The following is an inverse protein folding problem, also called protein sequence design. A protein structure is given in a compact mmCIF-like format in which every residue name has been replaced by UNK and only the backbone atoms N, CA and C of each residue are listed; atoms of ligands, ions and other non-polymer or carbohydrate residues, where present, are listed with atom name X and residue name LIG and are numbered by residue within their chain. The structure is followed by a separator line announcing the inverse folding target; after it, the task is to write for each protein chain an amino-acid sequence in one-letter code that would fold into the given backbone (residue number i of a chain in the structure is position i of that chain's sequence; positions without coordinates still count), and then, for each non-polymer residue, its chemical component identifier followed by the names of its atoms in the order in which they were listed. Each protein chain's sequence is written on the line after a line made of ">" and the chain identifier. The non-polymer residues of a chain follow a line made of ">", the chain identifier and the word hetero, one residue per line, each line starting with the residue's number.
data_IF_632262207122
#
_entry.id   IF_632262207122
#
_cell.length_a   1.000
_cell.length_b   1.000
_cell.length_c   1.000
_cell.angle_alpha   90.00
_cell.angle_beta   90.00
_cell.angle_gamma   90.00
#
_symmetry.space_group_name_H-M   'P 1'
#
loop_
_entity.id
_entity.type
_entity.pdbx_description
1 polymer ?
#
# COMPACT_ATOMS: atom_id res chain seq x y z
N UNK A 1 31.43 48.54 -9.29
CA UNK A 1 30.88 47.62 -8.12
C UNK A 1 29.96 47.64 -7.01
N UNK A 2 28.45 47.26 -8.05
CA UNK A 2 27.18 47.51 -7.06
C UNK A 2 26.89 46.34 -6.92
N UNK A 3 26.99 46.44 -5.10
CA UNK A 3 26.49 44.93 -4.57
C UNK A 3 25.16 45.14 -4.68
N UNK A 4 24.17 44.18 -4.94
CA UNK A 4 22.79 44.07 -4.86
C UNK A 4 22.39 43.06 -3.94
N UNK A 5 21.77 43.38 -2.44
CA UNK A 5 21.84 43.01 -1.16
C UNK A 5 20.47 41.84 -1.81
N UNK A 6 20.97 40.40 -0.82
CA UNK A 6 19.60 39.35 -0.84
C UNK A 6 18.47 39.95 -1.16
N UNK A 7 17.19 39.77 -1.70
CA UNK A 7 15.78 40.13 -1.65
C UNK A 7 15.25 38.73 -0.54
N UNK A 8 14.63 39.30 0.70
CA UNK A 8 13.97 37.91 1.78
C UNK A 8 13.05 37.60 0.67
N UNK A 9 12.26 36.65 0.87
CA UNK A 9 11.21 35.89 0.34
C UNK A 9 10.25 36.40 1.23
N UNK A 10 8.62 36.49 0.60
CA UNK A 10 7.82 36.82 1.11
C UNK A 10 6.90 36.11 1.73
N UNK A 11 6.84 36.53 2.87
CA UNK A 11 5.89 35.98 4.23
C UNK A 11 5.15 35.33 3.31
N UNK A 12 4.86 33.95 4.55
CA UNK A 12 3.73 32.96 4.14
C UNK A 12 2.65 33.52 4.39
N UNK A 13 1.02 32.91 3.27
CA UNK A 13 -0.02 33.44 3.78
C UNK A 13 0.07 32.50 5.25
N UNK A 14 -1.50 33.46 5.66
CA UNK A 14 -1.80 33.07 6.96
C UNK A 14 -2.70 31.82 6.80
N UNK A 15 -1.82 30.82 7.35
CA UNK A 15 -2.63 29.44 8.21
C UNK A 15 -4.09 29.51 8.39
N UNK A 16 -5.15 29.42 7.51
CA UNK A 16 -6.36 29.39 8.23
C UNK A 16 -6.61 27.64 9.37
N UNK A 17 -6.70 28.20 10.41
CA UNK A 17 -6.90 27.42 11.50
C UNK A 17 -8.28 26.89 11.27
N UNK A 18 -8.57 25.86 10.56
CA UNK A 18 -9.92 24.98 10.74
C UNK A 18 -10.17 24.41 12.05
N UNK A 19 -10.15 24.66 13.03
CA UNK A 19 -10.36 24.27 14.38
C UNK A 19 -11.60 23.50 13.82
N UNK A 20 -11.57 22.46 13.65
CA UNK A 20 -12.59 20.98 14.28
C UNK A 20 -12.03 19.73 13.66
N UNK A 21 -11.34 19.12 14.43
CA UNK A 21 -11.24 17.60 14.16
C UNK A 21 -12.35 17.16 15.13
N UNK A 22 -13.18 16.92 13.79
CA UNK A 22 -14.22 15.89 14.48
C UNK A 22 -13.48 14.74 14.07
N UNK A 23 -13.64 13.94 15.85
CA UNK A 23 -13.81 12.86 16.28
C UNK A 23 -14.40 11.96 15.60
N UNK A 24 -14.01 11.00 14.75
CA UNK A 24 -15.25 10.09 14.15
C UNK A 24 -16.24 9.63 15.16
N UNK A 25 -17.01 10.07 15.24
CA UNK A 25 -18.31 9.32 15.92
C UNK A 25 -18.11 7.51 15.47
N UNK A 26 -18.51 6.52 16.56
CA UNK A 26 -18.57 5.26 16.02
C UNK A 26 -19.31 4.68 15.02
N UNK A 27 -18.93 3.98 14.32
CA UNK A 27 -19.85 3.19 13.26
C UNK A 27 -20.99 3.09 13.50
N UNK A 28 -22.12 3.79 13.16
CA UNK A 28 -23.39 3.73 12.92
C UNK A 28 -23.09 2.39 11.55
N UNK A 29 -24.62 1.65 11.38
CA UNK A 29 -24.38 0.62 10.62
C UNK A 29 -24.44 1.41 9.65
N UNK A 30 -23.97 1.52 8.92
CA UNK A 30 -24.06 1.99 7.14
C UNK A 30 -24.51 1.33 6.21
N UNK A 31 -25.45 1.92 6.44
CA UNK A 31 -26.53 1.72 4.98
C UNK A 31 -25.80 2.27 3.95
N UNK A 32 -25.14 1.74 3.42
CA UNK A 32 -24.40 1.41 1.81
C UNK A 32 -25.20 1.74 1.05
N UNK A 33 -25.16 3.05 0.18
CA UNK A 33 -26.26 3.60 -1.22
C UNK A 33 -26.60 2.09 -2.03
N UNK A 34 -27.42 1.62 -2.22
CA UNK A 34 -27.49 0.38 -2.80
C UNK A 34 -27.55 0.79 -4.73
N UNK A 35 -26.42 0.25 -4.84
CA UNK A 35 -25.87 0.61 -6.42
C UNK A 35 -26.46 -0.25 -7.07
N UNK A 36 -27.30 0.18 -7.93
CA UNK A 36 -28.18 -0.30 -8.98
C UNK A 36 -27.50 -1.11 -10.13
N UNK A 37 -25.94 -1.31 -9.85
CA UNK A 37 -25.45 -2.59 -11.12
C UNK A 37 -24.23 -2.64 -10.27
N UNK A 38 -23.59 -3.96 -11.36
CA UNK A 38 -22.55 -4.67 -10.87
C UNK A 38 -23.40 -5.41 -9.57
N UNK A 39 -24.69 -6.03 -9.61
CA UNK A 39 -25.33 -6.64 -8.77
C UNK A 39 -24.88 -7.94 -8.66
N UNK A 40 -24.43 -8.67 -9.63
CA UNK A 40 -23.02 -10.27 -9.52
C UNK A 40 -22.51 -10.19 -8.25
N UNK A 41 -21.74 -8.82 -7.80
CA UNK A 41 -21.18 -8.70 -6.96
C UNK A 41 -21.47 -8.10 -5.41
N UNK A 42 -22.77 -8.24 -5.11
CA UNK A 42 -23.04 -7.97 -4.23
C UNK A 42 -22.57 -8.63 -2.76
N UNK A 43 -22.02 -9.62 -2.75
CA UNK A 43 -21.29 -10.67 -1.83
C UNK A 43 -19.72 -9.67 -1.63
N UNK A 44 -19.38 -8.65 -2.04
CA UNK A 44 -18.13 -7.92 -2.15
C UNK A 44 -18.35 -6.88 -2.39
N UNK A 45 -18.69 -6.31 -1.34
CA UNK A 45 -19.09 -4.45 -1.36
C UNK A 45 -18.24 -3.51 -2.35
N UNK A 46 -16.68 -3.67 -1.80
CA UNK A 46 -15.72 -3.55 -2.41
C UNK A 46 -15.55 -3.45 -3.66
N UNK A 47 -15.46 -4.89 -4.80
CA UNK A 47 -15.38 -5.06 -5.78
C UNK A 47 -16.83 -4.64 -6.59
N UNK A 48 -17.79 -4.40 -5.80
CA UNK A 48 -19.17 -4.16 -6.95
C UNK A 48 -18.95 -2.59 -6.67
N UNK A 49 -17.81 -1.48 -5.31
CA UNK A 49 -17.80 -0.42 -6.28
C UNK A 49 -16.82 0.02 -6.65
N UNK A 50 -16.15 -0.68 -7.00
CA UNK A 50 -14.58 -0.58 -7.90
C UNK A 50 -15.30 -0.99 -9.23
N UNK A 51 -16.27 -1.82 -9.57
CA UNK A 51 -16.55 -1.64 -10.86
C UNK A 51 -17.53 -1.10 -11.09
N UNK A 52 -18.41 0.02 -10.56
CA UNK A 52 -19.40 0.70 -10.58
C UNK A 52 -18.54 2.12 -10.82
N UNK A 53 -17.16 2.42 -10.28
CA UNK A 53 -17.04 4.01 -10.14
C UNK A 53 -15.82 3.50 -11.77
N UNK A 54 -15.35 2.39 -11.58
CA UNK A 54 -14.74 2.03 -13.06
C UNK A 54 -15.76 2.39 -14.22
N UNK A 55 -16.99 1.92 -14.07
CA UNK A 55 -18.03 1.35 -15.35
C UNK A 55 -17.13 0.54 -15.88
N UNK A 56 -17.11 -0.54 -15.46
CA UNK A 56 -16.50 -2.08 -15.94
C UNK A 56 -17.50 -3.25 -15.01
N UNK A 57 -17.49 -4.13 -16.11
CA UNK A 57 -18.58 -5.33 -15.60
C UNK A 57 -19.83 -4.87 -14.92
N UNK A 58 -20.68 -3.74 -15.47
CA UNK A 58 -21.59 -3.43 -15.25
C UNK A 58 -23.32 -4.29 -14.36
N UNK A 59 -23.35 -4.81 -15.91
CA UNK A 59 -23.92 -5.85 -16.03
C UNK A 59 -23.88 -7.75 -15.36
N UNK A 60 -22.61 -8.05 -16.11
CA UNK A 60 -22.46 -9.59 -15.69
C UNK A 60 -20.76 -9.44 -14.96
N UNK A 61 -20.55 -10.68 -14.02
CA UNK A 61 -18.96 -10.68 -13.83
C UNK A 61 -18.12 -10.75 -15.08
N UNK A 62 -16.93 -10.53 -14.87
CA UNK A 62 -15.63 -10.45 -15.89
C UNK A 62 -15.56 -12.39 -15.55
N UNK A 63 -14.65 -12.57 -17.00
CA UNK A 63 -14.59 -13.85 -17.06
C UNK A 63 -13.25 -14.41 -16.14
N UNK A 64 -13.01 -13.73 -15.44
CA UNK A 64 -11.83 -14.19 -14.22
C UNK A 64 -11.28 -12.87 -13.21
N UNK A 65 -11.40 -12.78 -12.19
CA UNK A 65 -11.77 -11.75 -11.31
C UNK A 65 -10.51 -12.85 -10.00
N UNK A 66 -9.92 -12.13 -9.45
CA UNK A 66 -9.35 -12.77 -8.28
C UNK A 66 -9.27 -11.22 -7.08
N UNK A 67 -9.59 -11.33 -5.73
CA UNK A 67 -10.23 -11.06 -5.08
C UNK A 67 -8.92 -11.53 -4.00
N UNK A 68 -8.80 -10.36 -3.33
CA UNK A 68 -7.63 -10.74 -2.47
C UNK A 68 -7.77 -9.63 -1.40
N UNK A 69 -7.88 -10.37 0.26
CA UNK A 69 -8.28 -9.66 1.39
C UNK A 69 -6.75 -9.01 1.77
N UNK A 70 -6.71 -7.39 1.76
CA UNK A 70 -5.60 -6.89 2.93
C UNK A 70 -6.31 -6.13 3.70
N UNK A 71 -5.83 -6.64 4.93
CA UNK A 71 -6.05 -5.38 6.00
C UNK A 71 -6.03 -4.05 6.14
N UNK A 72 -6.92 -2.84 6.01
CA UNK A 72 -6.95 -2.12 6.20
C UNK A 72 -5.92 -0.96 6.91
N UNK A 73 -5.06 -0.41 6.60
CA UNK A 73 -4.20 1.01 7.78
C UNK A 73 -4.01 1.88 7.30
N UNK A 74 -4.66 2.17 8.67
CA UNK A 74 -5.18 4.10 8.48
C UNK A 74 -3.64 4.88 8.27
N UNK A 75 -3.78 5.57 7.17
CA UNK A 75 -2.80 6.57 7.00
C UNK A 75 -2.31 7.81 7.99
N UNK A 76 -1.47 7.67 8.29
CA UNK A 76 -0.83 9.30 8.77
C UNK A 76 0.04 9.86 7.96
N UNK A 77 -0.65 11.56 7.50
CA UNK A 77 0.17 12.35 7.25
C UNK A 77 -0.10 11.90 5.50
N UNK A 78 1.19 12.48 4.49
CA UNK A 78 0.90 12.06 3.22
C UNK A 78 2.14 11.08 3.35
N UNK A 79 1.57 9.26 3.56
CA UNK A 79 2.19 8.43 3.54
C UNK A 79 1.71 7.71 3.15
N UNK A 80 0.92 7.55 2.30
CA UNK A 80 0.10 6.75 0.98
C UNK A 80 1.08 5.73 0.69
N UNK A 81 2.16 5.93 0.11
CA UNK A 81 2.94 4.88 -0.76
C UNK A 81 3.63 4.06 0.40
N UNK A 82 4.11 4.49 1.51
CA UNK A 82 4.52 3.90 2.23
C UNK A 82 3.18 3.00 3.27
N UNK A 83 2.58 3.05 3.36
CA UNK A 83 1.50 2.65 4.46
C UNK A 83 0.69 2.01 3.61
N UNK A 84 0.69 1.75 1.89
CA UNK A 84 0.48 0.41 1.23
C UNK A 84 1.32 -0.18 1.27
N UNK A 85 2.54 0.14 1.49
CA UNK A 85 3.59 -1.06 1.21
C UNK A 85 3.56 -1.79 2.63
N UNK A 86 3.20 -1.02 3.69
CA UNK A 86 3.22 -1.51 4.98
C UNK A 86 1.97 -2.66 4.87
N UNK A 87 0.37 -2.36 4.39
CA UNK A 87 -0.66 -3.18 4.07
C UNK A 87 0.06 -4.15 3.30
N UNK A 88 0.95 -4.25 2.42
CA UNK A 88 1.12 -5.29 1.28
C UNK A 88 1.65 -6.41 1.85
N UNK A 89 2.42 -5.73 2.85
CA UNK A 89 3.30 -6.54 3.88
C UNK A 89 3.05 -6.62 5.20
N UNK A 90 1.49 -7.58 5.32
CA UNK A 90 0.85 -7.37 6.57
C UNK A 90 1.33 -6.05 7.60
N UNK A 91 1.68 -5.24 7.44
CA UNK A 91 1.70 -4.29 8.64
C UNK A 91 3.30 -4.42 9.14
N UNK A 92 4.11 -5.32 8.82
CA UNK A 92 5.21 -4.88 8.96
C UNK A 92 6.43 -5.18 8.11
N UNK A 93 7.40 -4.21 7.54
CA UNK A 93 7.45 -2.96 8.99
C UNK A 93 6.41 -2.40 8.38
N UNK A 94 6.28 -1.28 10.04
CA UNK A 94 4.95 -0.29 9.89
C UNK A 94 5.27 1.19 9.20
N UNK A 95 4.27 1.70 8.70
CA UNK A 95 4.33 2.69 7.86
C UNK A 95 5.19 3.57 8.53
N UNK A 96 5.35 3.77 9.63
CA UNK A 96 6.21 5.05 10.48
C UNK A 96 7.56 3.83 10.28
N UNK A 97 8.00 2.93 10.70
CA UNK A 97 9.15 2.71 10.42
C UNK A 97 9.49 2.75 9.30
N UNK A 98 8.71 2.50 7.93
CA UNK A 98 9.34 2.97 6.71
C UNK A 98 9.05 4.55 6.59
N UNK A 99 8.98 5.20 7.37
CA UNK A 99 9.05 6.58 7.03
C UNK A 99 10.24 7.10 7.35
N UNK A 100 10.20 6.38 8.89
CA UNK A 100 11.93 7.19 9.38
C UNK A 100 13.30 6.17 8.62
N UNK A 101 12.70 5.42 7.89
CA UNK A 101 14.20 4.95 7.23
C UNK A 101 14.19 5.77 5.51
N UNK A 102 12.89 6.04 5.26
CA UNK A 102 13.08 6.88 3.81
C UNK A 102 13.55 8.13 4.13
N UNK A 103 13.45 8.89 5.00
CA UNK A 103 14.05 9.70 6.23
C UNK A 103 15.45 9.75 5.96
N UNK A 104 16.16 8.88 6.34
CA UNK A 104 17.31 8.57 6.56
C UNK A 104 18.12 8.36 5.45
N UNK A 105 17.39 7.74 4.67
CA UNK A 105 17.81 7.13 3.01
C UNK A 105 17.62 8.47 2.28
N UNK A 106 17.33 9.76 2.60
CA UNK A 106 16.77 11.04 2.24
C UNK A 106 15.65 10.57 1.16
N UNK A 107 15.42 10.59 0.92
CA UNK A 107 14.02 9.72 0.21
C UNK A 107 12.44 10.36 0.05
N UNK A 108 12.67 11.46 1.49
CA UNK A 108 11.22 11.54 1.52
C UNK A 108 11.61 12.99 2.54
N UNK A 109 10.36 13.74 2.68
CA UNK A 109 11.15 14.90 3.71
C UNK A 109 9.84 14.61 4.87
N UNK A 110 8.38 13.89 4.70
CA UNK A 110 7.23 14.10 5.47
C UNK A 110 6.09 12.67 4.99
N UNK A 111 6.59 12.02 4.37
CA UNK A 111 5.71 10.47 3.90
C UNK A 111 5.84 10.76 2.44
N UNK A 112 5.89 11.90 1.60
CA UNK A 112 5.72 12.16 0.19
C UNK A 112 7.21 11.52 -0.45
N UNK A 113 7.17 11.06 -1.44
CA UNK A 113 8.49 10.17 -1.86
C UNK A 113 8.76 10.99 -3.20
N UNK A 114 10.30 11.99 -3.30
CA UNK A 114 10.83 12.37 -4.10
C UNK A 114 10.60 12.08 -5.86
N UNK A 115 10.85 10.43 -5.58
CA UNK A 115 10.28 10.19 -7.11
C UNK A 115 9.92 8.70 -6.81
N UNK A 116 9.61 7.93 -8.07
CA UNK A 116 9.38 6.88 -8.30
C UNK A 116 10.82 5.81 -8.04
N UNK A 117 12.06 6.14 -8.40
CA UNK A 117 12.69 5.34 -7.81
C UNK A 117 13.13 5.45 -6.95
N UNK A 118 13.16 6.13 -5.70
CA UNK A 118 13.12 6.35 -4.48
C UNK A 118 12.13 5.36 -3.34
N UNK A 119 11.27 5.28 -3.98
CA UNK A 119 10.07 4.24 -3.46
C UNK A 119 10.31 3.23 -4.13
N UNK A 120 10.86 2.45 -5.43
CA UNK A 120 11.26 1.37 -5.81
C UNK A 120 12.38 0.75 -4.95
N UNK A 121 13.38 1.84 -4.66
CA UNK A 121 14.64 1.11 -4.18
C UNK A 121 13.95 1.03 -2.43
N UNK A 122 13.09 1.76 -2.04
CA UNK A 122 12.65 1.41 -0.40
C UNK A 122 12.14 -0.29 -0.43
N UNK A 123 11.18 -0.14 -1.36
CA UNK A 123 11.04 -1.70 -2.01
C UNK A 123 11.52 -2.40 -1.41
N UNK A 124 12.72 -2.61 -2.76
CA UNK A 124 13.58 -3.44 -2.87
C UNK A 124 14.05 -3.79 -1.51
N UNK A 125 14.56 -3.04 -0.71
CA UNK A 125 15.83 -2.82 0.30
C UNK A 125 15.23 -3.54 1.45
N UNK A 126 13.11 -3.47 1.47
CA UNK A 126 12.75 -3.36 2.91
C UNK A 126 12.16 -4.78 2.32
N UNK A 127 11.99 -5.91 0.99
CA UNK A 127 12.06 -7.31 0.33
C UNK A 127 13.50 -8.30 0.83
N UNK A 128 14.63 -7.58 0.45
CA UNK A 128 15.90 -7.92 1.03
C UNK A 128 15.65 -8.17 2.94
N UNK A 129 15.45 -7.43 3.41
CA UNK A 129 15.77 -7.21 4.69
C UNK A 129 14.57 -8.53 5.25
N UNK A 130 13.59 -8.04 5.11
CA UNK A 130 12.49 -9.82 4.81
C UNK A 130 13.24 -10.69 4.47
N UNK A 131 13.82 -11.22 3.85
CA UNK A 131 14.46 -12.40 3.25
C UNK A 131 15.31 -12.82 3.99
N UNK A 132 16.71 -11.93 4.60
CA UNK A 132 17.28 -12.25 5.52
C UNK A 132 16.46 -12.06 6.81
N UNK A 133 15.31 -11.56 7.52
CA UNK A 133 14.98 -12.25 8.71
C UNK A 133 14.41 -13.39 8.50
N UNK A 134 13.32 -13.77 7.54
CA UNK A 134 12.82 -15.41 7.32
C UNK A 134 13.76 -16.00 7.46
N UNK A 135 15.16 -16.12 6.88
CA UNK A 135 15.96 -17.25 6.86
C UNK A 135 16.76 -16.84 8.15
N UNK A 136 17.04 -16.00 8.83
CA UNK A 136 17.30 -16.03 10.22
C UNK A 136 16.60 -16.55 11.25
N UNK A 137 15.05 -16.38 11.29
CA UNK A 137 14.22 -17.54 12.06
C UNK A 137 14.20 -17.94 11.75
N UNK A 138 14.43 -18.86 10.66
CA UNK A 138 14.30 -20.29 10.09
C UNK A 138 15.35 -21.13 10.63
N UNK A 139 16.61 -20.49 11.03
CA UNK A 139 17.60 -21.26 11.40
C UNK A 139 17.98 -21.03 13.17
N UNK A 140 16.74 -20.13 13.64
CA UNK A 140 17.05 -20.08 15.02
C UNK A 140 15.76 -21.22 15.70
N UNK A 141 14.72 -21.84 14.95
CA UNK A 141 13.88 -22.54 15.17
C UNK A 141 14.30 -24.10 15.09
N UNK A 142 14.93 -24.59 15.04
CA UNK A 142 15.83 -25.64 14.71
C UNK A 142 16.31 -25.97 16.36
N UNK A 143 15.02 -25.79 17.33
CA UNK A 143 15.17 -26.98 19.05
C UNK A 143 14.33 -27.26 18.63
N UNK A 144 13.84 -28.29 19.36
CA UNK A 144 12.70 -29.68 19.09
C UNK A 144 12.17 -28.86 21.09
N UNK A 145 10.88 -28.90 21.02
CA UNK A 145 10.05 -29.09 22.04
C UNK A 145 8.88 -28.68 21.36
N UNK A 146 7.37 -29.39 22.06
CA UNK A 146 6.31 -30.01 21.72
C UNK A 146 5.50 -28.98 22.37
N UNK A 147 4.10 -28.88 22.26
CA UNK A 147 2.63 -28.99 22.93
C UNK A 147 1.55 -28.00 21.74
N UNK A 148 0.80 -28.75 21.22
CA UNK A 148 -0.37 -29.64 21.71
C UNK A 148 -1.58 -27.81 21.69
N UNK A 149 -2.44 -28.20 20.90
CA UNK A 149 -3.92 -27.40 21.03
C UNK A 149 -4.73 -26.00 21.51
N UNK A 150 -4.94 -25.21 20.78
CA UNK A 150 -5.59 -24.98 19.57
C UNK A 150 -6.92 -24.15 19.28
N UNK A 151 -6.57 -23.07 18.53
CA UNK A 151 -7.61 -22.22 17.95
C UNK A 151 -7.12 -22.32 16.15
N UNK A 152 -8.20 -22.99 15.23
CA UNK A 152 -8.18 -23.58 13.73
C UNK A 152 -8.16 -21.91 13.04
N UNK A 153 -7.40 -20.72 13.04
CA UNK A 153 -7.16 -20.55 11.80
C UNK A 153 -6.69 -21.55 10.84
N UNK A 154 -6.93 -21.60 9.88
CA UNK A 154 -6.16 -22.45 8.74
C UNK A 154 -4.88 -22.10 8.89
N UNK A 155 -4.23 -22.42 9.17
CA UNK A 155 -2.68 -22.60 8.64
C UNK A 155 -2.29 -22.49 7.82
N UNK A 156 -3.01 -22.95 6.39
CA UNK A 156 -2.76 -22.82 5.34
C UNK A 156 -2.98 -21.73 4.69
N UNK A 157 -3.88 -20.76 5.04
CA UNK A 157 -4.06 -19.46 4.65
C UNK A 157 -3.05 -18.69 4.71
N UNK A 158 -2.44 -18.56 6.02
CA UNK A 158 -1.13 -17.68 6.64
C UNK A 158 -0.25 -17.94 6.05
N UNK A 159 0.54 -19.51 5.79
CA UNK A 159 1.07 -19.84 5.70
C UNK A 159 1.78 -19.83 4.33
N UNK A 160 0.21 -19.60 3.24
CA UNK A 160 0.15 -19.53 1.58
C UNK A 160 0.83 -18.17 1.49
N UNK A 161 -0.02 -17.06 2.25
CA UNK A 161 0.44 -16.04 2.17
C UNK A 161 1.70 -15.59 2.60
N UNK A 162 2.57 -16.19 3.70
CA UNK A 162 3.56 -15.79 3.95
C UNK A 162 4.88 -16.50 3.15
N UNK A 163 4.60 -17.28 2.07
CA UNK A 163 5.34 -18.38 0.93
C UNK A 163 5.55 -17.05 0.03
N UNK A 164 3.93 -16.56 -0.42
CA UNK A 164 3.76 -15.45 -1.33
C UNK A 164 5.05 -14.10 -1.16
N UNK A 165 5.20 -13.60 -0.74
CA UNK A 165 5.76 -12.60 -0.03
C UNK A 165 7.16 -12.85 -0.09
N UNK A 166 7.67 -13.77 0.53
CA UNK A 166 8.69 -14.64 0.58
C UNK A 166 9.75 -14.68 -0.98
N UNK A 167 8.76 -15.09 -2.19
CA UNK A 167 9.20 -14.79 -3.31
C UNK A 167 9.07 -13.27 -3.73
N UNK A 168 8.86 -12.38 -3.38
CA UNK A 168 8.49 -11.12 -3.91
C UNK A 168 9.24 -10.29 -4.45
N UNK A 169 9.26 -9.69 -6.04
CA UNK A 169 10.19 -9.09 -6.31
C UNK A 169 9.75 -6.96 -7.01
N UNK A 170 10.20 -6.74 -6.91
CA UNK A 170 9.48 -5.24 -7.42
C UNK A 170 10.65 -5.15 -9.11
N UNK A 171 9.89 -4.63 -9.45
CA UNK A 171 10.40 -3.72 -11.39
C UNK A 171 10.07 -2.85 -11.18
N UNK A 172 11.14 -1.31 -12.23
CA UNK A 172 10.66 -0.42 -12.27
C UNK A 172 10.04 -0.29 -13.65
N UNK A 173 8.85 0.20 -13.67
CA UNK A 173 8.03 0.13 -14.95
C UNK A 173 8.23 1.99 -15.49
N UNK A 174 8.47 1.72 -16.66
CA UNK A 174 8.73 3.86 -17.51
C UNK A 174 8.24 3.76 -18.45
N UNK A 175 6.76 4.00 -18.96
CA UNK A 175 6.14 4.11 -20.02
C UNK A 175 4.78 4.11 -20.01
N UNK A 176 4.01 4.21 -20.73
CA UNK A 176 2.55 3.46 -20.76
C UNK A 176 1.92 2.62 -19.39
N UNK A 177 0.98 2.49 -18.92
CA UNK A 177 0.68 1.96 -18.10
C UNK A 177 -0.34 0.56 -19.02
N UNK A 178 -1.13 1.26 -20.08
CA UNK A 178 -1.95 0.40 -20.93
C UNK A 178 -0.84 -0.33 -22.01
N UNK A 179 0.00 -1.63 -21.58
CA UNK A 179 1.10 -2.09 -22.22
C UNK A 179 0.35 -3.45 -21.82
N UNK A 180 1.80 -4.37 -22.93
CA UNK A 180 1.20 -5.85 -22.73
C UNK A 180 1.94 -6.61 -21.01
N UNK A 181 3.25 -5.83 -21.42
CA UNK A 181 4.12 -6.42 -20.20
C UNK A 181 3.54 -5.89 -18.75
N UNK A 182 2.64 -4.92 -18.05
CA UNK A 182 1.80 -4.61 -17.11
C UNK A 182 0.52 -5.30 -17.33
N UNK A 183 -0.01 -5.88 -18.15
CA UNK A 183 -1.03 -6.63 -18.12
C UNK A 183 -0.87 -7.96 -18.14
N UNK A 184 0.68 -8.31 -18.91
CA UNK A 184 0.76 -9.96 -17.83
C UNK A 184 0.76 -9.60 -16.93
N UNK A 185 1.93 -9.20 -15.94
CA UNK A 185 1.99 -9.21 -14.53
C UNK A 185 0.64 -8.76 -13.80
N UNK A 186 0.15 -7.82 -14.05
CA UNK A 186 -0.94 -8.26 -13.26
C UNK A 186 -1.95 -9.42 -13.55
N UNK A 187 -2.15 -10.00 -14.38
CA UNK A 187 -2.55 -11.20 -14.50
C UNK A 187 -2.05 -12.67 -13.86
N UNK A 188 -0.73 -12.28 -13.60
CA UNK A 188 -0.02 -13.45 -12.60
C UNK A 188 -0.05 -12.47 -10.97
N UNK A 189 -0.88 -11.32 -10.71
CA UNK A 189 -1.14 -10.83 -9.47
C UNK A 189 -0.34 -10.21 -8.93
N UNK A 190 0.40 -9.27 -9.93
CA UNK A 190 1.52 -8.03 -9.49
C UNK A 190 0.55 -7.25 -8.81
N UNK A 191 0.76 -6.45 -8.06
CA UNK A 191 0.33 -5.21 -7.29
C UNK A 191 1.39 -4.20 -7.91
N UNK A 192 0.70 -3.05 -8.44
CA UNK A 192 1.07 -2.13 -9.34
C UNK A 192 1.32 -0.48 -8.32
N UNK A 193 2.54 -0.42 -7.80
CA UNK A 193 2.62 1.44 -7.36
C UNK A 193 2.53 2.49 -8.31
N UNK A 194 2.07 3.32 -8.15
CA UNK A 194 1.77 4.33 -8.79
C UNK A 194 2.12 5.75 -8.00
N UNK A 195 3.60 5.80 -8.13
CA UNK A 195 3.79 7.30 -7.24
C UNK A 195 2.93 8.58 -8.32
N UNK A 196 1.90 9.21 -7.16
CA UNK A 196 1.75 10.56 -7.87
C UNK A 196 2.87 11.71 -7.98
N UNK A 197 2.90 11.60 -9.76
CA UNK A 197 3.75 12.54 -10.13
C UNK A 197 3.34 13.91 -9.47
N UNK A 198 4.21 14.60 -9.11
CA UNK A 198 4.06 16.49 -8.69
C UNK A 198 4.09 17.08 -9.57
N UNK A 199 3.04 17.27 -10.45
CA UNK A 199 3.68 18.89 -11.20
C UNK A 199 3.61 19.96 -10.24
N UNK A 200 4.93 20.39 -10.35
CA UNK A 200 5.39 21.57 -9.77
C UNK A 200 4.72 23.04 -10.47
#
# INVERSE_FOLDING_TARGET
>A
MSQTLPVSPPPSPPLHQSTTAKKYLSPAPVSYPQLSSCTWALEFPELQKACFLARVCEDRPPRYYQLRDVTAILQEGPTCGLTALSMLLNGTPTAGELLRIAKELRYTNNGEMFSAQNLFQLICDTLKTKKNSTTAEAISAIKPHPTTNGILATEANVNERRNVLAAAECELHQGPLDCAKVKSALQEGACIFVPYPFQK
#
